data_IF_794544482759
#
_entry.id   IF_794544482759
#
_cell.length_a   1.000
_cell.length_b   1.000
_cell.length_c   1.000
_cell.angle_alpha   90.00
_cell.angle_beta   90.00
_cell.angle_gamma   90.00
#
_symmetry.space_group_name_H-M   'P 1'
#
loop_
_entity.id
_entity.type
_entity.pdbx_description
1 polymer ?
#
# COMPACT_ATOMS: atom_id res chain seq x y z
N UNK A 1 -12.62 5.09 -2.49
CA UNK A 1 -11.33 5.01 -2.28
C UNK A 1 -11.00 6.87 -2.26
N UNK A 2 -10.27 7.37 -1.80
CA UNK A 2 -9.32 8.80 -2.17
C UNK A 2 -8.71 9.02 -3.27
N UNK A 3 -9.58 9.95 -4.30
CA UNK A 3 -8.17 10.20 -5.55
C UNK A 3 -7.11 11.01 -5.18
N UNK A 4 -5.97 10.70 -5.71
CA UNK A 4 -5.24 11.40 -5.22
C UNK A 4 -3.95 10.89 -4.50
N UNK A 5 -4.38 9.12 -3.23
CA UNK A 5 -3.36 8.87 -2.22
C UNK A 5 -2.24 8.11 -2.75
N UNK A 6 -1.94 7.98 -4.01
CA UNK A 6 -0.69 7.38 -5.03
C UNK A 6 -0.50 8.36 -6.56
N UNK A 7 -1.07 9.21 -6.65
CA UNK A 7 -0.77 9.92 -7.91
C UNK A 7 -0.55 11.13 -7.81
N UNK A 8 0.43 11.91 -7.73
CA UNK A 8 0.62 13.27 -7.76
C UNK A 8 1.22 13.39 -9.25
N UNK A 9 0.26 13.79 -9.90
CA UNK A 9 0.71 14.38 -11.30
C UNK A 9 1.58 15.81 -10.65
N UNK A 10 2.29 16.00 -12.08
CA UNK A 10 3.55 16.68 -12.17
C UNK A 10 2.92 18.13 -12.17
N UNK A 11 3.65 18.58 -10.89
CA UNK A 11 2.84 20.21 -10.82
C UNK A 11 1.62 20.41 -9.45
N UNK A 12 1.64 19.28 -8.95
CA UNK A 12 0.85 19.13 -7.66
C UNK A 12 1.85 20.25 -6.43
N UNK A 13 0.62 20.57 -5.80
CA UNK A 13 1.57 21.72 -4.40
C UNK A 13 2.21 20.87 -3.85
N UNK A 14 3.01 21.20 -3.35
CA UNK A 14 4.08 20.10 -2.38
C UNK A 14 3.31 19.91 -1.10
N UNK A 15 2.10 20.86 -0.32
CA UNK A 15 1.33 20.49 0.51
C UNK A 15 -0.15 19.78 0.68
N UNK A 16 -0.12 18.72 -0.45
CA UNK A 16 -1.35 18.08 -1.05
C UNK A 16 -0.16 16.82 -1.73
N UNK A 17 0.74 16.71 -1.57
CA UNK A 17 1.82 15.51 -1.68
C UNK A 17 1.63 14.80 -0.24
N UNK A 18 1.06 13.67 -0.37
CA UNK A 18 1.62 12.47 0.53
C UNK A 18 2.83 12.73 1.49
N UNK A 19 2.89 13.08 2.30
CA UNK A 19 3.94 12.28 3.28
C UNK A 19 4.21 10.96 3.77
N UNK A 20 5.63 10.82 2.94
CA UNK A 20 6.06 9.42 4.03
C UNK A 20 6.34 9.48 5.14
N UNK A 21 6.20 8.20 6.16
CA UNK A 21 6.29 8.33 7.50
C UNK A 21 7.82 8.60 8.13
N UNK A 22 8.81 8.34 7.42
CA UNK A 22 10.05 8.64 7.15
C UNK A 22 10.98 10.27 6.93
N UNK A 23 9.61 10.33 6.14
CA UNK A 23 10.36 12.02 5.33
C UNK A 23 11.21 12.30 4.33
N UNK A 24 12.15 10.74 4.35
CA UNK A 24 13.06 11.27 3.20
C UNK A 24 13.06 11.12 1.70
N UNK A 25 11.98 10.38 1.55
CA UNK A 25 11.73 10.12 -0.05
C UNK A 25 10.42 10.55 -0.56
N UNK A 26 10.50 11.54 -1.41
CA UNK A 26 9.11 11.70 -2.22
C UNK A 26 8.86 10.74 -3.69
N UNK A 27 8.04 10.16 -3.20
CA UNK A 27 7.89 9.22 -4.68
C UNK A 27 6.81 9.65 -5.32
N UNK A 28 7.16 9.87 -6.55
CA UNK A 28 6.33 10.42 -7.89
C UNK A 28 5.76 8.97 -8.54
N UNK A 29 4.96 8.99 -8.71
CA UNK A 29 3.84 8.16 -9.68
C UNK A 29 3.03 9.10 -10.93
N UNK A 30 3.99 8.76 -11.72
CA UNK A 30 3.44 9.55 -12.96
C UNK A 30 3.07 8.83 -13.80
N UNK A 31 2.30 9.45 -15.18
CA UNK A 31 1.58 9.11 -16.40
C UNK A 31 2.47 8.12 -17.47
N UNK A 32 3.94 8.40 -17.35
CA UNK A 32 5.10 7.47 -17.63
C UNK A 32 5.40 5.57 -17.01
N UNK A 33 4.91 5.94 -15.42
CA UNK A 33 5.30 4.71 -15.18
C UNK A 33 4.29 3.61 -14.60
N UNK A 34 5.51 2.63 -15.22
CA UNK A 34 4.88 1.28 -15.07
C UNK A 34 4.84 0.89 -14.34
N UNK A 35 3.86 0.10 -13.46
CA UNK A 35 3.48 -0.69 -12.38
C UNK A 35 3.74 -1.91 -12.43
N UNK A 36 4.11 -2.78 -11.56
CA UNK A 36 3.64 -4.48 -11.56
C UNK A 36 3.08 -4.13 -10.03
N UNK A 37 2.04 -5.33 -10.16
CA UNK A 37 1.08 -5.48 -9.05
C UNK A 37 2.11 -6.85 -8.30
N UNK A 38 2.39 -6.86 -7.13
CA UNK A 38 2.87 -7.72 -6.41
C UNK A 38 2.09 -8.75 -5.37
N UNK A 39 1.10 -7.83 -4.56
CA UNK A 39 0.20 -7.91 -4.03
C UNK A 39 -1.38 -7.47 -3.59
N UNK A 40 -1.80 -8.19 -3.58
CA UNK A 40 -3.76 -7.57 -3.78
C UNK A 40 -4.47 -8.33 -2.52
N UNK A 41 -4.38 -7.42 -1.61
CA UNK A 41 -5.08 -8.35 0.07
C UNK A 41 -6.97 -7.49 0.18
N UNK A 42 -7.94 -8.20 -0.14
CA UNK A 42 -9.12 -8.63 1.15
C UNK A 42 -8.74 -8.19 2.46
N UNK A 43 -8.43 -7.44 2.86
CA UNK A 43 -7.88 -7.58 4.80
C UNK A 43 -9.24 -7.63 5.30
N UNK A 44 -9.15 -8.74 6.27
CA UNK A 44 -10.26 -9.42 7.11
C UNK A 44 -11.43 -9.83 6.50
N UNK A 45 -11.25 -10.07 5.04
CA UNK A 45 -12.14 -10.52 3.91
C UNK A 45 -11.66 -11.77 3.47
N UNK A 46 -12.63 -12.33 2.48
CA UNK A 46 -12.52 -13.65 1.47
C UNK A 46 -11.57 -13.29 0.75
N UNK A 47 -11.14 -14.81 -0.06
CA UNK A 47 -10.84 -14.42 -1.31
C UNK A 47 -11.95 -13.71 -2.63
N UNK A 48 -11.35 -13.01 -3.29
CA UNK A 48 -11.95 -12.55 -4.32
C UNK A 48 -11.69 -12.72 -5.80
N UNK A 49 -12.73 -13.84 -6.49
CA UNK A 49 -12.15 -14.36 -8.24
C UNK A 49 -12.19 -13.17 -8.96
N UNK A 50 -11.39 -13.15 -9.88
CA UNK A 50 -11.42 -11.86 -11.06
C UNK A 50 -12.86 -11.88 -11.63
N UNK A 51 -13.75 -12.84 -11.61
CA UNK A 51 -15.28 -12.51 -12.11
C UNK A 51 -16.41 -12.01 -11.15
N UNK A 52 -15.51 -11.75 -10.03
CA UNK A 52 -16.28 -11.45 -8.73
C UNK A 52 -15.97 -10.04 -8.49
N UNK A 53 -14.74 -9.59 -9.11
CA UNK A 53 -14.82 -7.84 -9.10
C UNK A 53 -14.94 -6.96 -9.90
N UNK A 54 -15.02 -5.40 -9.41
CA UNK A 54 -16.17 -4.57 -10.05
C UNK A 54 -15.70 -4.41 -11.36
N UNK A 55 -15.52 -5.63 -12.42
CA UNK A 55 -15.13 -4.72 -13.99
C UNK A 55 -14.11 -4.79 -13.90
N UNK A 56 -12.71 -5.00 -13.35
CA UNK A 56 -11.22 -4.86 -13.59
C UNK A 56 -10.71 -6.23 -13.84
N UNK A 57 -11.04 -7.26 -13.88
CA UNK A 57 -10.61 -8.65 -13.23
C UNK A 57 -9.76 -9.20 -12.50
N UNK A 58 -9.37 -8.10 -11.23
CA UNK A 58 -8.87 -8.40 -10.49
C UNK A 58 -8.51 -9.39 -9.57
N UNK A 59 -7.58 -9.91 -9.16
CA UNK A 59 -8.31 -11.27 -8.03
C UNK A 59 -7.71 -10.29 -6.74
N UNK A 60 -8.14 -10.68 -5.69
CA UNK A 60 -7.76 -10.11 -3.83
C UNK A 60 -7.55 -11.40 -3.38
N UNK A 61 -6.95 -11.57 -2.82
CA UNK A 61 -6.56 -12.50 -1.58
C UNK A 61 -6.83 -12.32 -0.18
N UNK A 62 -7.01 -13.40 0.23
CA UNK A 62 -7.50 -12.90 1.78
C UNK A 62 -5.77 -12.72 2.64
N UNK A 63 -5.92 -12.03 3.61
CA UNK A 63 -4.76 -11.59 4.26
C UNK A 63 -3.87 -12.68 5.62
N UNK A 64 -4.41 -13.94 5.56
CA UNK A 64 -4.01 -14.44 6.42
C UNK A 64 -2.65 -14.73 6.54
N UNK A 65 -2.00 -15.39 5.24
CA UNK A 65 -1.21 -15.48 5.40
C UNK A 65 0.04 -14.20 5.80
N UNK A 66 -0.15 -13.42 5.18
CA UNK A 66 0.87 -12.61 5.65
C UNK A 66 0.84 -11.57 7.06
N UNK A 67 0.06 -11.94 8.13
CA UNK A 67 0.52 -11.81 9.71
C UNK A 67 1.64 -12.50 10.20
N UNK A 68 2.59 -11.54 10.82
CA UNK A 68 3.74 -11.64 11.42
C UNK A 68 2.86 -11.88 12.27
N UNK A 69 3.45 -13.43 12.60
CA UNK A 69 2.76 -14.03 14.32
C UNK A 69 3.68 -13.56 14.92
N UNK A 70 3.28 -13.45 16.06
CA UNK A 70 4.04 -13.27 17.30
C UNK A 70 5.55 -13.16 17.66
N UNK A 71 5.76 -14.36 17.36
CA UNK A 71 7.05 -14.98 17.25
C UNK A 71 8.08 -14.55 16.90
N UNK A 72 7.63 -13.82 15.32
CA UNK A 72 8.16 -13.17 14.45
C UNK A 72 7.96 -11.51 15.05
N UNK A 73 7.57 -10.98 15.43
CA UNK A 73 7.85 -9.62 16.00
C UNK A 73 9.15 -9.61 17.12
N UNK A 74 9.14 -10.45 17.26
CA UNK A 74 10.40 -10.32 18.49
C UNK A 74 11.65 -10.63 17.42
N UNK A 75 11.94 -10.84 16.41
CA UNK A 75 12.86 -11.34 15.88
C UNK A 75 12.99 -10.12 14.84
N UNK A 76 12.20 -9.51 14.40
CA UNK A 76 12.48 -8.28 13.35
C UNK A 76 12.96 -6.88 14.55
N UNK A 77 13.78 -6.52 14.27
CA UNK A 77 14.27 -5.58 15.08
C UNK A 77 13.29 -5.09 15.21
N UNK A 78 12.87 -4.07 15.91
CA UNK A 78 12.15 -2.62 16.19
C UNK A 78 12.79 -1.46 15.62
N UNK A 79 13.07 -1.26 14.33
CA UNK A 79 14.07 -0.26 13.42
C UNK A 79 12.37 0.11 12.54
N UNK A 80 11.03 0.59 13.16
CA UNK A 80 10.27 1.36 12.64
C UNK A 80 9.60 1.76 13.84
N UNK A 81 10.14 3.01 14.65
CA UNK A 81 10.46 3.70 15.37
C UNK A 81 8.82 4.83 15.22
N UNK A 82 7.87 3.85 15.28
CA UNK A 82 7.15 5.20 15.32
C UNK A 82 6.56 6.16 16.77
N UNK A 83 7.98 6.59 16.97
CA UNK A 83 7.44 7.19 18.31
C UNK A 83 6.45 8.41 18.12
N UNK A 84 5.32 8.10 18.90
CA UNK A 84 4.12 8.86 19.11
C UNK A 84 4.96 10.08 19.92
N UNK A 85 4.72 10.99 19.82
CA UNK A 85 4.70 12.35 20.45
C UNK A 85 3.59 12.60 20.72
#
# INVERSE_FOLDING_TARGET
MPKDLYYNPKGTPEEKVPRNVDGRTEFYINYTSALEMVFRLNVAGSFIAPTEDTGFFREWNADEMYFLSEVLKDLVPDTFGIVLG
#
